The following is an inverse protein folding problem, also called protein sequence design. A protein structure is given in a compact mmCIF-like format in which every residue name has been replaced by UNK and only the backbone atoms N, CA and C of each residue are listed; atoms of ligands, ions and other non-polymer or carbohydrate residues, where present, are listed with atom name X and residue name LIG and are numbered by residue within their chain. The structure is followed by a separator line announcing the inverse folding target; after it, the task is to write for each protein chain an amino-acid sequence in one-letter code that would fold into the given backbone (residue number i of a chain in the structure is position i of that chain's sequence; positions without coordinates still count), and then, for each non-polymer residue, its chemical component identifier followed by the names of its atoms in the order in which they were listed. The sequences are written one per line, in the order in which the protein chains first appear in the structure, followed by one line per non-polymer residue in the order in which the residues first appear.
data_IF_797138766137
#
_entry.id   IF_797138766137
#
_cell.length_a   1.000
_cell.length_b   1.000
_cell.length_c   1.000
_cell.angle_alpha   90.00
_cell.angle_beta   90.00
_cell.angle_gamma   90.00
#
_symmetry.space_group_name_H-M   'P 1'
#
loop_
_entity.id
_entity.type
_entity.pdbx_description
1 polymer ?
#
# COMPACT_ATOMS: atom_id res chain seq x y z
N UNK A 1 -16.06 6.02 -2.23
CA UNK A 1 -15.37 5.04 -1.66
C UNK A 1 -14.05 4.99 -0.55
N UNK A 2 -14.31 4.49 0.18
CA UNK A 2 -13.07 4.40 1.32
C UNK A 2 -11.65 4.27 1.30
N UNK A 3 -10.72 4.61 1.69
CA UNK A 3 -9.34 4.16 1.43
C UNK A 3 -8.83 2.50 1.29
N UNK A 4 -9.49 1.76 2.10
CA UNK A 4 -9.13 0.51 2.48
C UNK A 4 -9.54 -0.04 0.93
N UNK A 5 -11.10 0.26 0.59
CA UNK A 5 -11.16 -0.46 -0.89
C UNK A 5 -10.99 0.01 -1.83
N UNK A 6 -10.03 1.19 -1.72
CA UNK A 6 -9.65 1.88 -3.44
C UNK A 6 -8.21 1.38 -3.45
N UNK A 7 -7.57 1.00 -2.13
CA UNK A 7 -6.36 0.28 -1.63
C UNK A 7 -6.24 -1.53 -2.46
N UNK A 8 -7.23 -1.89 -2.11
CA UNK A 8 -7.72 -3.41 -2.20
C UNK A 8 -7.71 -3.66 -3.86
N UNK A 9 -8.66 -2.63 -4.75
CA UNK A 9 -9.38 -2.69 -6.00
C UNK A 9 -7.87 -2.15 -6.98
N UNK A 10 -7.31 -1.25 -6.21
CA UNK A 10 -5.62 -0.88 -6.51
C UNK A 10 -4.38 -1.41 -7.38
N UNK A 11 -4.67 -2.76 -5.75
CA UNK A 11 -3.14 -3.15 -6.26
C UNK A 11 -3.63 -4.34 -7.18
N UNK A 12 -5.21 -4.73 -6.88
CA UNK A 12 -5.66 -5.76 -8.00
C UNK A 12 -5.40 -5.17 -9.62
N UNK A 13 -5.30 -4.25 -10.18
CA UNK A 13 -4.86 -3.68 -11.12
C UNK A 13 -3.20 -3.75 -11.05
N UNK A 14 -2.34 -4.11 -10.66
CA UNK A 14 -0.78 -4.68 -10.76
C UNK A 14 -0.98 -5.73 -11.95
N UNK A 15 -0.08 -6.02 -13.29
CA UNK A 15 -0.03 -6.62 -14.50
C UNK A 15 0.18 -7.86 -13.54
N UNK A 16 0.55 -8.22 -12.60
CA UNK A 16 1.22 -9.59 -11.34
C UNK A 16 0.30 -10.00 -10.90
N UNK A 17 -0.84 -9.18 -10.53
CA UNK A 17 -1.85 -9.31 -9.49
C UNK A 17 -2.45 -11.03 -9.90
N UNK A 18 -2.29 -11.34 -10.87
CA UNK A 18 -3.41 -13.24 -11.61
C UNK A 18 -2.13 -13.36 -10.62
N UNK A 19 -0.85 -13.78 -9.92
CA UNK A 19 -0.66 -14.37 -8.87
C UNK A 19 -1.33 -14.13 -7.80
N UNK A 20 -2.01 -13.01 -7.45
CA UNK A 20 -2.53 -13.38 -6.47
C UNK A 20 -4.21 -13.65 -6.32
N UNK A 21 -4.62 -14.40 -5.33
CA UNK A 21 -5.99 -14.86 -6.08
C UNK A 21 -6.98 -14.33 -4.76
N UNK A 22 -6.71 -13.73 -4.05
CA UNK A 22 -7.21 -12.29 -2.78
C UNK A 22 -6.50 -12.20 -2.49
N UNK A 23 -7.38 -11.02 -1.78
CA UNK A 23 -6.74 -9.88 -1.16
C UNK A 23 -7.79 -9.45 -0.07
N UNK A 24 -7.09 -9.75 1.06
CA UNK A 24 -7.66 -9.98 2.74
C UNK A 24 -7.51 -8.81 3.53
N UNK A 25 -8.35 -8.38 4.59
CA UNK A 25 -8.10 -6.70 5.10
C UNK A 25 -7.70 -7.53 6.73
N UNK A 26 -6.54 -7.78 7.59
CA UNK A 26 -6.49 -7.73 8.37
C UNK A 26 -6.23 -9.32 8.80
N UNK A 27 -6.02 -10.13 7.65
CA UNK A 27 -6.07 -11.59 7.11
C UNK A 27 -5.06 -12.19 6.22
N UNK A 28 -4.58 -12.94 6.36
CA UNK A 28 -3.68 -13.47 5.19
C UNK A 28 -3.76 -15.18 5.47
N UNK A 29 -4.64 -16.07 4.89
CA UNK A 29 -4.65 -17.74 4.67
C UNK A 29 -3.31 -17.98 3.98
N UNK A 30 -2.52 -19.33 4.76
CA UNK A 30 -1.12 -19.56 4.01
C UNK A 30 -1.13 -20.77 2.94
N UNK A 31 -2.28 -19.62 2.21
CA UNK A 31 -1.99 -20.75 0.59
C UNK A 31 -1.35 -19.91 -0.78
N UNK A 32 -0.68 -20.59 -1.66
CA UNK A 32 -0.41 -19.59 -2.61
C UNK A 32 -1.22 -18.80 -3.17
N UNK A 33 -0.93 -17.29 -3.33
CA UNK A 33 -1.94 -16.34 -4.53
C UNK A 33 -2.83 -15.60 -3.24
N UNK A 34 -2.45 -15.63 -1.82
CA UNK A 34 -3.27 -14.73 -1.00
C UNK A 34 -2.20 -13.66 -0.71
N UNK A 35 -2.91 -12.51 -0.89
CA UNK A 35 -2.58 -11.60 0.00
C UNK A 35 -3.38 -10.67 0.89
N UNK A 36 -2.85 -10.27 2.20
CA UNK A 36 -3.41 -9.56 3.35
C UNK A 36 -2.64 -8.03 3.24
N UNK A 37 -3.61 -7.14 3.73
CA UNK A 37 -3.31 -5.94 4.18
C UNK A 37 -3.57 -5.38 5.98
N UNK A 38 -2.52 -5.26 6.10
CA UNK A 38 -2.96 -4.68 7.92
C UNK A 38 -2.27 -3.35 7.77
N UNK A 39 -3.85 -2.83 8.45
CA UNK A 39 -3.43 -1.08 8.37
C UNK A 39 -2.76 -0.80 9.48
N UNK A 40 -1.70 -0.19 9.55
CA UNK A 40 -0.94 0.57 10.61
C UNK A 40 -1.34 2.03 11.31
N UNK A 41 -2.37 1.89 10.60
CA UNK A 41 -2.87 3.48 10.98
C UNK A 41 -2.63 4.78 10.35
N UNK A 42 -3.11 6.27 10.49
CA UNK A 42 -2.78 7.22 10.12
C UNK A 42 -2.14 7.85 11.18
N UNK A 43 -0.57 8.98 10.63
CA UNK A 43 0.04 9.64 11.13
C UNK A 43 -0.03 11.12 10.60
N UNK A 44 -0.13 12.02 11.55
CA UNK A 44 0.09 13.44 11.00
C UNK A 44 1.52 13.49 11.14
N UNK A 45 1.58 14.19 9.40
CA UNK A 45 3.34 14.14 9.14
C UNK A 45 3.30 15.86 9.34
N UNK A 46 2.40 16.74 9.16
CA UNK A 46 2.60 18.10 9.21
C UNK A 46 1.41 19.01 9.62
N UNK A 47 1.11 19.81 10.00
CA UNK A 47 -0.23 20.86 9.95
C UNK A 47 -0.04 22.19 9.85
N UNK A 48 -0.66 23.26 8.82
CA UNK A 48 -0.40 24.23 8.54
C UNK A 48 -1.80 24.67 8.60
N UNK A 49 -1.83 26.14 8.69
CA UNK A 49 -2.77 27.36 7.86
C UNK A 49 -2.53 28.22 7.06
N UNK A 50 -3.55 27.89 6.01
CA UNK A 50 -3.03 28.51 4.86
C UNK A 50 -3.52 30.12 4.99
N UNK A 51 -3.26 31.13 4.31
CA UNK A 51 -4.00 32.11 3.93
C UNK A 51 -5.35 32.31 4.04
N UNK A 52 -6.34 31.24 3.79
CA UNK A 52 -7.60 31.60 3.75
C UNK A 52 -8.35 31.00 4.88
N UNK A 53 -7.36 30.75 5.92
CA UNK A 53 -8.01 30.30 7.13
C UNK A 53 -8.17 28.55 7.63
N UNK A 54 -8.07 27.92 6.08
CA UNK A 54 -8.20 26.72 6.43
C UNK A 54 -6.95 25.69 7.12
N UNK A 55 -7.10 24.89 7.66
CA UNK A 55 -5.90 23.48 7.85
C UNK A 55 -5.70 23.00 6.79
N UNK A 56 -4.47 22.85 6.63
CA UNK A 56 -3.78 21.92 5.27
C UNK A 56 -3.27 21.08 6.13
N UNK A 57 -3.28 19.86 6.11
CA UNK A 57 -2.77 18.29 7.12
C UNK A 57 -2.17 17.27 5.68
N UNK A 58 -1.06 17.35 6.10
CA UNK A 58 -0.56 16.52 5.39
C UNK A 58 -0.16 14.85 6.24
N UNK A 59 -0.69 14.22 5.38
CA UNK A 59 -1.18 12.53 6.35
C UNK A 59 -0.67 11.67 5.76
N UNK A 60 -0.24 10.46 6.29
CA UNK A 60 0.61 9.36 6.00
C UNK A 60 -0.47 7.96 6.39
N UNK A 61 -1.49 7.27 5.89
CA UNK A 61 -1.46 6.22 5.81
C UNK A 61 -0.34 5.00 6.00
N UNK A 62 -0.44 4.20 7.30
CA UNK A 62 0.53 3.19 7.06
C UNK A 62 -0.14 1.58 6.96
N UNK A 63 0.45 0.85 5.76
CA UNK A 63 -0.07 -0.47 5.45
C UNK A 63 0.87 -1.06 5.27
N UNK A 64 0.72 -2.87 5.99
CA UNK A 64 1.50 -3.82 5.95
C UNK A 64 1.08 -4.78 4.85
N UNK A 65 1.61 -5.05 3.72
CA UNK A 65 1.32 -6.07 2.75
C UNK A 65 2.07 -7.39 3.02
N UNK A 66 1.07 -7.91 2.74
CA UNK A 66 1.76 -9.78 3.09
C UNK A 66 1.27 -10.48 1.79
N UNK A 67 2.41 -10.93 1.28
CA UNK A 67 2.00 -11.59 -0.08
C UNK A 67 3.00 -12.88 0.27
N UNK A 68 1.38 -14.12 0.35
CA UNK A 68 1.81 -15.86 0.07
C UNK A 68 2.17 -16.21 -1.46
N UNK A 69 3.40 -16.36 -1.81
CA UNK A 69 4.07 -16.57 -2.98
C UNK A 69 4.48 -18.48 -2.99
N UNK A 70 4.18 -18.93 -4.23
CA UNK A 70 4.72 -20.01 -4.09
C UNK A 70 5.88 -20.09 -4.71
N UNK A 71 6.50 -21.16 -3.58
CA UNK A 71 8.37 -21.03 -3.86
C UNK A 71 8.59 -22.89 -4.14
N UNK A 72 8.92 -22.74 -5.35
CA UNK A 72 9.83 -24.32 -6.13
C UNK A 72 10.81 -24.74 -5.07
N UNK A 73 10.21 -25.80 -4.31
CA UNK A 73 11.20 -26.62 -3.22
C UNK A 73 12.47 -26.60 -3.83
N UNK A 74 13.88 -26.09 -3.01
CA UNK A 74 15.04 -26.37 -3.29
C UNK A 74 15.17 -25.74 -4.83
N UNK A 75 14.81 -24.93 -5.24
CA UNK A 75 14.64 -24.26 -6.49
C UNK A 75 15.38 -22.57 -6.75
N UNK A 76 16.71 -22.43 -6.30
CA UNK A 76 16.85 -20.89 -6.65
C UNK A 76 16.23 -19.84 -8.05
N UNK A 77 15.96 -20.77 -9.01
CA UNK A 77 14.72 -19.99 -9.90
C UNK A 77 13.54 -19.67 -8.93
N UNK A 78 12.69 -20.39 -8.39
CA UNK A 78 11.50 -20.09 -7.71
C UNK A 78 11.91 -19.16 -6.60
N UNK A 79 12.78 -19.12 -6.10
CA UNK A 79 13.39 -17.73 -4.89
C UNK A 79 13.56 -16.34 -5.65
N UNK A 80 13.90 -16.23 -6.75
CA UNK A 80 14.62 -15.61 -7.82
C UNK A 80 12.81 -14.87 -8.49
N UNK A 81 11.99 -15.74 -8.84
CA UNK A 81 10.65 -15.50 -9.21
C UNK A 81 10.12 -14.84 -8.33
N UNK A 82 10.51 -15.09 -7.29
CA UNK A 82 8.93 -14.65 -6.23
C UNK A 82 10.16 -12.81 -6.01
N UNK A 83 11.07 -13.06 -5.56
CA UNK A 83 11.85 -11.66 -5.02
C UNK A 83 11.58 -10.63 -6.59
N UNK A 84 11.77 -10.99 -7.77
CA UNK A 84 11.27 -10.32 -9.32
C UNK A 84 9.59 -9.95 -8.83
N UNK A 85 9.14 -11.02 -8.24
CA UNK A 85 7.28 -10.60 -8.34
C UNK A 85 7.64 -8.98 -7.83
N UNK A 86 8.13 -8.95 -6.50
CA UNK A 86 8.22 -7.89 -5.44
C UNK A 86 8.64 -6.77 -5.56
N UNK A 87 9.84 -7.04 -6.64
CA UNK A 87 10.15 -5.61 -6.81
C UNK A 87 9.75 -5.11 -8.22
N UNK A 88 8.95 -5.75 -8.83
CA UNK A 88 8.32 -5.44 -9.78
C UNK A 88 7.00 -4.93 -9.15
N UNK A 89 6.26 -5.25 -8.59
CA UNK A 89 4.86 -5.07 -7.85
C UNK A 89 5.95 -3.59 -6.88
N UNK A 90 7.35 -2.97 -6.90
CA UNK A 90 7.45 -1.81 -5.84
C UNK A 90 7.74 -0.83 -7.86
N UNK A 91 8.32 -1.29 -8.16
CA UNK A 91 8.59 -0.06 -9.46
C UNK A 91 7.09 0.33 -10.02
N UNK A 92 6.00 -0.59 -10.12
CA UNK A 92 4.77 -0.48 -10.86
C UNK A 92 4.05 0.42 -9.44
N UNK A 93 3.77 0.23 -8.69
CA UNK A 93 3.93 1.13 -7.69
C UNK A 93 4.34 2.62 -7.44
N UNK A 94 5.73 2.64 -7.30
CA UNK A 94 6.43 4.05 -7.77
C UNK A 94 5.77 4.83 -9.23
N UNK A 95 5.51 3.60 -10.26
CA UNK A 95 5.40 4.53 -11.88
C UNK A 95 4.00 4.63 -11.53
N UNK A 96 2.81 4.07 -10.63
CA UNK A 96 1.72 4.39 -10.75
C UNK A 96 1.50 5.88 -9.84
N UNK A 97 2.29 6.15 -8.71
CA UNK A 97 2.66 7.61 -8.28
C UNK A 97 3.37 8.65 -8.90
N UNK A 98 3.97 8.27 -9.64
CA UNK A 98 4.83 9.38 -10.36
C UNK A 98 4.07 10.01 -11.49
N UNK A 99 3.45 9.01 -12.45
CA UNK A 99 2.24 9.23 -13.29
C UNK A 99 1.13 9.57 -13.29
N UNK A 100 0.81 9.82 -12.06
CA UNK A 100 -0.61 10.18 -11.12
C UNK A 100 -1.89 9.06 -11.69
N UNK A 101 -1.09 8.26 -11.83
CA UNK A 101 -2.29 6.97 -12.15
C UNK A 101 -2.84 6.07 -10.71
N UNK A 102 -2.20 6.28 -9.75
CA UNK A 102 -2.90 5.97 -8.41
C UNK A 102 -3.63 6.35 -8.36
N UNK A 103 -4.59 5.64 -7.05
CA UNK A 103 -5.74 6.70 -6.50
C UNK A 103 -5.38 7.49 -5.81
N UNK A 104 -6.55 8.33 -5.46
CA UNK A 104 -6.45 9.85 -4.92
C UNK A 104 -7.01 9.59 -3.26
N UNK A 105 -6.33 10.00 -1.97
CA UNK A 105 -7.10 9.90 -1.03
C UNK A 105 -7.49 10.97 -0.58
N UNK A 106 -6.85 12.35 -1.06
CA UNK A 106 -7.06 13.65 -0.13
C UNK A 106 -7.43 14.89 -1.25
N UNK A 107 -6.89 15.69 -0.66
CA UNK A 107 -7.99 17.45 -1.72
C UNK A 107 -6.79 17.36 -2.30
N UNK A 108 -5.80 17.07 -2.60
CA UNK A 108 -4.67 17.35 -3.59
C UNK A 108 -3.42 16.27 -3.96
N UNK A 109 -3.90 16.05 -5.59
CA UNK A 109 -3.89 14.70 -6.03
C UNK A 109 -1.99 14.67 -6.39
N UNK A 110 -1.95 16.50 -6.92
CA UNK A 110 -0.40 16.38 -7.25
C UNK A 110 0.33 16.42 -6.39
N UNK A 111 -0.08 16.41 -5.07
CA UNK A 111 0.85 16.22 -3.61
C UNK A 111 0.80 15.34 -2.75
N UNK A 112 0.06 14.03 -3.99
CA UNK A 112 0.03 12.67 -3.37
C UNK A 112 1.09 12.00 -3.71
N UNK A 113 1.47 10.94 -2.73
CA UNK A 113 2.42 10.01 -3.27
C UNK A 113 2.73 8.37 -2.60
N UNK A 114 2.77 7.52 -3.31
CA UNK A 114 2.36 6.19 -2.77
C UNK A 114 3.97 5.18 -3.25
N UNK A 115 4.67 4.50 -1.57
CA UNK A 115 5.77 3.79 -1.74
C UNK A 115 5.40 2.44 -1.37
N UNK A 116 6.10 1.87 -1.98
CA UNK A 116 5.96 0.09 -1.42
C UNK A 116 7.82 0.00 -0.97
N UNK A 117 7.92 -0.20 -0.07
CA UNK A 117 9.11 -0.72 0.36
C UNK A 117 9.32 -1.81 1.52
N UNK A 118 10.89 -2.26 1.65
CA UNK A 118 11.10 -3.26 2.50
C UNK A 118 10.62 -4.52 2.50
N UNK A 119 10.89 -4.95 0.77
CA UNK A 119 9.86 -6.31 0.92
C UNK A 119 11.24 -7.15 1.28
N UNK A 120 10.65 -7.96 2.59
CA UNK A 120 11.29 -9.04 3.40
C UNK A 120 10.47 -10.14 2.98
N UNK A 121 11.55 -11.25 2.84
CA UNK A 121 10.79 -12.84 3.04
C UNK A 121 11.10 -12.91 4.40
N UNK A 122 9.41 -13.29 5.40
CA UNK A 122 9.49 -13.51 6.68
C UNK A 122 9.35 -15.03 6.81
N UNK A 123 9.19 -15.77 6.08
CA UNK A 123 9.21 -17.39 5.99
C UNK A 123 8.99 -18.32 5.08
N UNK A 124 9.19 -19.59 5.29
CA UNK A 124 8.76 -20.66 4.02
C UNK A 124 8.24 -21.53 6.03
N UNK A 125 7.11 -22.20 4.59
CA UNK A 125 6.65 -23.48 5.14
C UNK A 125 6.84 -25.32 4.52
N UNK A 126 6.52 -25.73 5.06
CA UNK A 126 7.17 -27.50 4.53
C UNK A 126 6.61 -27.68 3.42
N UNK A 127 5.21 -27.17 2.89
CA UNK A 127 4.57 -27.02 1.47
C UNK A 127 4.83 -26.36 0.28
N UNK A 128 5.85 -25.73 0.56
CA UNK A 128 6.76 -24.73 -0.14
C UNK A 128 5.83 -23.61 -0.46
N UNK A 129 5.40 -22.84 0.47
CA UNK A 129 4.82 -21.39 0.45
C UNK A 129 6.11 -20.64 1.11
N UNK A 130 6.01 -19.13 0.57
CA UNK A 130 7.07 -18.20 1.27
C UNK A 130 6.08 -16.86 1.51
N UNK A 131 5.72 -16.72 2.28
CA UNK A 131 5.21 -15.56 2.97
C UNK A 131 6.09 -14.44 2.55
N UNK A 132 5.80 -13.23 2.61
CA UNK A 132 7.05 -11.98 2.42
C UNK A 132 5.78 -10.27 2.83
N UNK A 133 6.64 -9.86 3.48
CA UNK A 133 5.96 -8.43 3.27
C UNK A 133 6.56 -7.16 3.29
N UNK A 134 5.71 -6.78 2.86
CA UNK A 134 5.79 -5.19 2.28
C UNK A 134 5.41 -4.13 3.07
N UNK A 135 6.15 -2.80 3.29
CA UNK A 135 5.63 -1.37 3.49
C UNK A 135 4.73 -1.00 2.31
N UNK A 136 3.31 -0.33 2.51
CA UNK A 136 3.31 0.58 1.80
C UNK A 136 2.57 1.83 2.52
N UNK A 137 3.12 3.16 2.38
CA UNK A 137 2.89 4.57 2.68
C UNK A 137 2.24 5.02 1.82
N UNK A 138 1.15 5.80 2.13
CA UNK A 138 0.39 6.82 1.46
C UNK A 138 0.51 8.45 1.69
N UNK A 139 1.07 9.61 1.61
CA UNK A 139 1.11 10.20 1.86
C UNK A 139 0.44 11.36 0.67
N UNK A 140 -0.90 11.90 1.51
CA UNK A 140 -1.76 12.60 1.04
C UNK A 140 -2.32 14.29 1.91
N UNK A 141 -3.00 15.09 1.13
CA UNK A 141 -3.17 16.48 2.31
C UNK A 141 -5.04 16.43 1.74
N UNK A 142 -5.08 16.52 3.45
CA UNK A 142 -5.95 17.25 3.51
C UNK A 142 -6.06 18.65 4.05
N UNK A 143 -7.37 19.02 3.57
CA UNK A 143 -7.80 20.87 3.45
C UNK A 143 -8.87 20.93 4.61
N UNK A 144 -8.89 21.16 5.47
CA UNK A 144 -10.03 21.64 6.35
C UNK A 144 -10.49 22.79 6.15
N UNK A 145 -11.58 23.42 5.76
CA UNK A 145 -12.08 24.49 6.05
C UNK A 145 -12.52 24.85 7.30
N UNK A 146 -12.20 26.41 7.94
CA UNK A 146 -12.69 26.49 9.07
C UNK A 146 -14.15 27.16 8.83
N UNK A 147 -15.12 25.92 9.68
CA UNK A 147 -16.29 25.98 9.78
C UNK A 147 -16.46 26.32 11.35
N UNK A 148 -15.37 27.19 11.66
CA UNK A 148 -14.83 27.30 13.09
C UNK A 148 -15.61 28.37 13.64
N UNK A 149 -16.92 28.25 14.03
CA UNK A 149 -17.27 29.64 14.92
C UNK A 149 -16.75 30.12 16.10
N UNK A 150 -15.85 31.43 15.77
CA UNK A 150 -15.24 31.80 17.07
C UNK A 150 -16.40 32.10 18.45
N UNK A 151 -16.57 31.64 19.43
CA UNK A 151 -17.45 31.88 20.55
C UNK A 151 -17.19 33.45 20.92
N UNK A 152 -18.86 33.76 20.36
CA UNK A 152 -18.54 35.24 20.64
C UNK A 152 -19.37 35.37 21.71
#
# INVERSE_FOLDING_TARGET
MKALQKITEWIQTFPGADTLKSVSIDYTAAAPGNGGIMPGGLTELSRRIDVTGAAVVTNQYNFTLYFVLAKAADDAKGSMENAQWLLDFQEWVQEQSVTGKAPAFGDDGKQESIKAQNGTLLGTDEEGTALYSMQLTIQFIKKYKEEFQWPT
#
